data_IF_570167093656
#
_entry.id   IF_570167093656
#
_cell.length_a   1.000
_cell.length_b   1.000
_cell.length_c   1.000
_cell.angle_alpha   90.00
_cell.angle_beta   90.00
_cell.angle_gamma   90.00
#
_symmetry.space_group_name_H-M   'P 1'
#
loop_
_entity.id
_entity.type
_entity.pdbx_description
1 polymer ?
#
# COMPACT_ATOMS: atom_id res chain seq x y z
N UNK A 1 -22.62 -55.12 15.05
CA UNK A 1 -22.74 -55.43 13.60
C UNK A 1 -23.36 -53.35 13.18
N UNK A 2 -23.35 -53.38 11.98
CA UNK A 2 -23.30 -52.50 10.94
C UNK A 2 -23.40 -50.99 12.23
N UNK A 3 -22.10 -50.23 11.57
CA UNK A 3 -21.75 -49.33 10.20
C UNK A 3 -21.86 -47.34 10.59
N UNK A 4 -20.80 -47.15 10.48
CA UNK A 4 -20.85 -45.59 11.17
C UNK A 4 -21.32 -44.67 9.10
N UNK A 5 -21.34 -43.16 9.39
CA UNK A 5 -21.49 -42.60 8.63
C UNK A 5 -21.12 -41.32 9.28
N UNK A 6 -19.83 -40.64 9.40
CA UNK A 6 -18.98 -39.66 9.14
C UNK A 6 -19.75 -38.37 8.01
N UNK A 7 -20.38 -37.52 8.57
CA UNK A 7 -20.93 -36.72 8.18
C UNK A 7 -19.93 -34.75 8.07
N UNK A 8 -18.73 -35.36 7.13
CA UNK A 8 -18.01 -33.89 7.48
C UNK A 8 -18.93 -32.90 6.60
N UNK A 9 -19.06 -32.17 6.79
CA UNK A 9 -19.39 -30.82 5.83
C UNK A 9 -18.40 -29.84 5.32
N UNK A 10 -18.00 -30.11 3.97
CA UNK A 10 -16.78 -29.32 3.36
C UNK A 10 -17.81 -28.18 2.67
N UNK A 11 -16.96 -27.13 3.40
CA UNK A 11 -17.20 -25.93 2.66
C UNK A 11 -17.19 -25.87 1.39
N UNK A 12 -18.15 -25.13 0.53
CA UNK A 12 -18.38 -24.70 -0.62
C UNK A 12 -16.75 -23.87 -0.95
N UNK A 13 -15.87 -24.16 -1.44
CA UNK A 13 -15.00 -23.22 -1.47
C UNK A 13 -15.08 -22.62 -3.07
N UNK A 14 -14.98 -21.62 -3.16
CA UNK A 14 -15.11 -20.92 -4.82
C UNK A 14 -13.92 -21.22 -5.35
N UNK A 15 -13.50 -21.95 -5.59
CA UNK A 15 -12.06 -21.93 -6.65
C UNK A 15 -12.28 -22.39 -7.84
N UNK A 16 -12.30 -21.47 -8.87
CA UNK A 16 -12.35 -21.81 -10.57
C UNK A 16 -11.16 -21.35 -10.75
N UNK A 17 -10.45 -22.96 -10.74
CA UNK A 17 -9.50 -23.40 -11.48
C UNK A 17 -9.56 -23.55 -12.62
N UNK A 18 -8.26 -22.62 -13.26
CA UNK A 18 -8.23 -22.35 -15.01
C UNK A 18 -6.68 -23.13 -14.94
N UNK A 19 -6.76 -23.93 -15.19
CA UNK A 19 -5.98 -24.64 -16.05
C UNK A 19 -4.88 -24.31 -17.30
N UNK A 20 -3.59 -24.30 -16.86
CA UNK A 20 -3.20 -23.56 -18.05
C UNK A 20 -1.26 -23.78 -17.83
N UNK A 21 -0.74 -24.22 -18.25
CA UNK A 21 0.84 -24.52 -17.75
C UNK A 21 1.90 -23.53 -17.92
N UNK A 22 2.85 -24.09 -16.93
CA UNK A 22 4.09 -23.35 -16.56
C UNK A 22 4.47 -22.70 -17.82
N UNK A 23 4.89 -21.31 -17.90
CA UNK A 23 6.15 -21.21 -18.47
C UNK A 23 6.53 -20.15 -17.27
N UNK A 24 8.18 -20.21 -17.13
CA UNK A 24 8.70 -19.53 -16.65
C UNK A 24 9.06 -18.15 -17.15
N UNK A 25 8.54 -17.15 -16.53
CA UNK A 25 8.96 -15.61 -16.49
C UNK A 25 7.88 -15.07 -17.26
N UNK A 26 6.46 -15.02 -16.86
CA UNK A 26 5.61 -13.88 -16.63
C UNK A 26 5.89 -13.27 -15.18
N UNK A 27 5.90 -11.60 -15.62
CA UNK A 27 5.72 -10.19 -14.42
C UNK A 27 4.94 -10.42 -14.53
N UNK A 28 4.24 -9.50 -13.30
CA UNK A 28 3.04 -9.59 -12.76
C UNK A 28 2.25 -8.71 -13.60
N UNK A 29 1.26 -8.70 -13.58
CA UNK A 29 -0.26 -8.15 -14.24
C UNK A 29 -0.83 -7.18 -14.02
N UNK A 30 -1.45 -6.25 -15.15
CA UNK A 30 -1.04 -4.74 -15.00
C UNK A 30 -2.05 -4.46 -13.15
N UNK A 31 -3.11 -5.01 -13.23
CA UNK A 31 -4.00 -5.02 -11.60
C UNK A 31 -3.15 -5.59 -10.63
N UNK A 32 -2.22 -6.53 -10.34
CA UNK A 32 -1.23 -6.61 -9.43
C UNK A 32 -0.37 -5.78 -9.39
N UNK A 33 0.33 -4.82 -10.31
CA UNK A 33 0.88 -3.62 -10.33
C UNK A 33 0.77 -2.38 -9.85
N UNK A 34 -0.62 -2.31 -10.18
CA UNK A 34 -1.61 -1.40 -9.53
C UNK A 34 -1.60 -1.37 -7.89
N UNK A 35 -2.51 -2.42 -7.62
CA UNK A 35 -2.03 -2.48 -6.28
C UNK A 35 -0.64 -2.85 -5.50
N UNK A 36 0.61 -3.30 -6.70
CA UNK A 36 1.43 -2.64 -5.26
C UNK A 36 2.48 -1.69 -5.59
N UNK A 37 1.70 -0.57 -6.59
CA UNK A 37 1.85 0.30 -6.76
C UNK A 37 1.14 1.19 -5.20
N UNK A 38 -0.41 1.18 -5.32
CA UNK A 38 -1.30 1.87 -4.38
C UNK A 38 -0.62 1.33 -2.36
N UNK A 39 -0.09 0.25 -2.83
CA UNK A 39 0.42 -0.31 -1.39
C UNK A 39 1.61 0.46 -1.13
N UNK A 40 2.53 0.58 -1.85
CA UNK A 40 4.26 1.29 -1.67
C UNK A 40 3.92 3.15 -1.42
N UNK A 41 2.63 3.58 -2.63
CA UNK A 41 2.27 5.34 -1.92
C UNK A 41 2.02 5.23 -1.07
N UNK A 42 1.23 4.34 -0.17
CA UNK A 42 0.29 4.71 1.14
C UNK A 42 1.59 3.88 2.60
N UNK A 43 2.31 3.62 2.27
CA UNK A 43 3.51 2.95 2.70
C UNK A 43 4.20 4.62 3.18
N UNK A 44 4.53 4.87 2.26
CA UNK A 44 5.55 6.44 1.56
C UNK A 44 4.63 7.37 2.69
N UNK A 45 3.07 7.66 2.57
CA UNK A 45 2.68 8.25 3.25
C UNK A 45 2.49 8.04 4.85
N UNK A 46 2.52 6.75 5.47
CA UNK A 46 2.52 6.45 6.36
C UNK A 46 3.35 6.87 7.06
N UNK A 47 5.03 7.04 6.35
CA UNK A 47 6.24 7.44 7.02
C UNK A 47 6.14 9.13 7.17
N UNK A 48 5.44 9.63 6.07
CA UNK A 48 5.35 10.92 6.49
C UNK A 48 4.50 11.33 7.76
N UNK A 49 3.65 10.66 7.90
CA UNK A 49 2.33 10.61 9.30
C UNK A 49 3.35 10.67 10.52
N UNK A 50 4.64 9.64 9.93
CA UNK A 50 5.50 9.16 11.05
C UNK A 50 5.98 10.47 11.57
N UNK A 51 6.84 10.94 10.73
CA UNK A 51 7.84 12.11 10.65
C UNK A 51 7.27 13.30 11.05
N UNK A 52 5.92 13.52 10.94
CA UNK A 52 4.81 15.04 11.27
C UNK A 52 4.63 14.90 12.78
N UNK A 53 4.31 13.30 13.48
CA UNK A 53 4.33 13.10 14.72
C UNK A 53 5.20 12.90 15.39
N UNK A 54 6.62 12.35 14.99
CA UNK A 54 7.88 12.90 15.60
C UNK A 54 8.27 14.35 15.96
N UNK A 55 7.81 15.23 14.69
CA UNK A 55 8.63 16.44 15.29
C UNK A 55 7.57 17.37 15.83
N UNK A 56 6.06 17.34 15.84
CA UNK A 56 5.20 17.96 16.29
C UNK A 56 4.81 16.78 16.65
N UNK A 57 4.57 16.37 18.78
CA UNK A 57 3.94 15.44 19.40
C UNK A 57 2.50 16.16 20.19
N UNK A 58 2.38 17.49 19.75
CA UNK A 58 0.92 18.03 20.32
C UNK A 58 -0.20 17.78 19.25
N UNK A 59 0.40 16.94 18.09
CA UNK A 59 -0.60 17.12 16.48
C UNK A 59 -0.85 15.42 16.88
N UNK A 60 -0.14 14.40 17.82
CA UNK A 60 -0.46 13.07 17.56
C UNK A 60 -1.31 12.56 17.75
N UNK A 61 -2.90 13.24 19.00
CA UNK A 61 -3.69 12.47 19.22
C UNK A 61 -4.62 13.14 17.38
N UNK A 62 -4.48 14.14 16.63
CA UNK A 62 -5.47 14.69 15.79
C UNK A 62 -4.49 13.57 14.61
N UNK A 63 -3.41 13.04 14.12
CA UNK A 63 -3.13 12.11 13.13
C UNK A 63 -2.56 10.77 13.69
N UNK A 64 -2.85 9.96 14.65
CA UNK A 64 -2.87 8.80 14.83
C UNK A 64 -4.26 7.95 14.53
N UNK A 65 -5.39 8.59 14.46
CA UNK A 65 -6.50 7.66 13.85
C UNK A 65 -6.40 7.73 12.46
N UNK A 66 -5.68 8.63 11.77
CA UNK A 66 -5.98 9.28 10.10
C UNK A 66 -4.63 7.90 9.88
N UNK A 67 -3.49 8.10 10.04
CA UNK A 67 -2.57 7.42 10.20
C UNK A 67 -2.96 5.94 10.16
N UNK A 68 -3.67 5.65 11.18
CA UNK A 68 -4.00 3.91 11.41
C UNK A 68 -5.18 3.58 10.05
N UNK A 69 -5.93 4.55 9.20
CA UNK A 69 -6.39 4.01 8.02
C UNK A 69 -5.62 4.37 7.07
N UNK A 70 -4.45 5.12 7.00
CA UNK A 70 -3.42 4.73 6.02
C UNK A 70 -2.81 3.63 6.15
N UNK A 71 -2.33 3.10 7.20
CA UNK A 71 -1.61 1.80 6.82
C UNK A 71 -2.93 0.79 6.73
N UNK A 72 -4.23 0.80 7.03
CA UNK A 72 -5.55 -0.38 6.48
C UNK A 72 -5.54 0.04 5.39
N UNK A 73 -5.09 1.25 4.91
CA UNK A 73 -5.09 1.34 3.04
C UNK A 73 -4.26 0.58 2.27
N UNK A 74 -2.75 0.69 2.47
CA UNK A 74 -1.71 -0.18 2.36
C UNK A 74 -1.78 -1.56 2.23
N UNK A 75 -2.54 -1.86 3.79
CA UNK A 75 -2.99 -3.47 3.45
C UNK A 75 -4.06 -4.14 2.92
N UNK A 76 -5.05 -3.29 2.55
CA UNK A 76 -6.07 -3.48 1.67
C UNK A 76 -5.47 -3.67 0.11
N UNK A 77 -4.32 -3.07 -0.29
CA UNK A 77 -3.69 -3.38 -1.40
C UNK A 77 -2.28 -4.30 -1.40
N UNK A 78 -2.36 -5.04 -0.45
CA UNK A 78 -1.20 -6.00 -0.20
C UNK A 78 -0.23 -5.71 0.88
N UNK A 79 0.36 -4.76 1.08
CA UNK A 79 1.23 -3.83 1.92
C UNK A 79 1.55 -5.00 3.06
N UNK A 80 2.36 -4.73 3.14
CA UNK A 80 3.37 -5.54 4.16
C UNK A 80 3.21 -7.19 4.48
N UNK A 81 3.14 -7.56 2.92
CA UNK A 81 3.08 -8.97 2.70
C UNK A 81 4.52 -9.58 2.52
N UNK A 82 5.49 -8.56 1.95
CA UNK A 82 6.47 -8.65 1.30
C UNK A 82 7.40 -8.86 2.27
N UNK A 83 7.72 -8.59 3.55
CA UNK A 83 8.12 -8.47 5.17
C UNK A 83 7.60 -10.07 5.61
N UNK A 84 6.23 -10.74 5.25
CA UNK A 84 6.17 -12.43 6.01
C UNK A 84 6.91 -12.86 4.67
N UNK A 85 6.97 -12.80 3.43
CA UNK A 85 7.28 -14.26 2.61
C UNK A 85 8.83 -14.49 3.26
N UNK A 86 9.67 -13.97 3.68
CA UNK A 86 10.66 -14.40 4.56
C UNK A 86 11.54 -14.98 5.30
N UNK A 87 10.71 -16.17 5.93
CA UNK A 87 10.87 -17.23 6.96
C UNK A 87 9.95 -18.54 6.36
N UNK A 88 11.24 -19.09 5.08
CA UNK A 88 11.12 -20.12 4.72
C UNK A 88 12.65 -20.73 4.78
N UNK A 89 13.45 -21.02 5.25
CA UNK A 89 15.28 -21.16 5.07
C UNK A 89 15.10 -22.36 4.20
N UNK A 90 16.55 -22.02 3.73
CA UNK A 90 17.67 -22.52 3.02
C UNK A 90 17.24 -22.78 1.57
N UNK A 91 17.41 -22.42 0.71
CA UNK A 91 19.32 -22.93 0.26
C UNK A 91 19.90 -22.10 -0.50
N UNK A 92 21.33 -22.24 -0.56
CA UNK A 92 22.11 -22.65 -1.14
C UNK A 92 22.93 -20.85 -1.94
N UNK A 93 23.59 -20.00 -1.47
CA UNK A 93 23.94 -19.00 -2.23
C UNK A 93 24.76 -20.06 -3.13
N UNK A 94 24.91 -19.22 -4.44
CA UNK A 94 26.22 -19.53 -5.47
C UNK A 94 26.12 -18.07 -6.18
N UNK A 95 27.51 -17.49 -5.92
CA UNK A 95 27.48 -16.07 -6.67
C UNK A 95 28.40 -16.38 -8.19
N UNK A 96 27.31 -15.49 -9.17
CA UNK A 96 28.73 -14.81 -9.70
C UNK A 96 28.31 -13.64 -10.30
N UNK A 97 28.99 -12.69 -10.63
CA UNK A 97 28.16 -10.86 -10.78
C UNK A 97 28.46 -10.57 -12.37
N UNK A 98 27.74 -9.98 -13.12
CA UNK A 98 28.06 -9.38 -14.60
C UNK A 98 26.72 -9.10 -15.27
N UNK A 99 26.00 -8.08 -15.40
CA UNK A 99 27.43 -6.91 -16.05
C UNK A 99 26.65 -5.80 -16.13
N UNK A 100 26.94 -4.62 -16.19
CA UNK A 100 26.26 -3.10 -16.63
C UNK A 100 24.83 -2.88 -17.17
N UNK A 101 24.08 -2.02 -16.46
CA UNK A 101 23.20 -1.16 -16.89
C UNK A 101 23.17 0.21 -16.68
N UNK A 102 23.73 1.32 -17.21
CA UNK A 102 23.79 2.31 -17.20
C UNK A 102 22.58 3.23 -16.99
N UNK A 103 21.94 3.21 -15.90
CA UNK A 103 20.94 3.86 -15.79
C UNK A 103 20.32 4.57 -14.53
N UNK A 104 20.87 5.91 -14.94
CA UNK A 104 21.25 6.69 -13.61
C UNK A 104 20.38 6.89 -12.55
N UNK A 105 20.33 6.21 -11.00
CA UNK A 105 19.28 6.34 -10.07
C UNK A 105 19.18 8.09 -10.19
N UNK A 106 18.32 8.57 -10.37
CA UNK A 106 17.27 9.63 -10.32
C UNK A 106 17.63 9.59 -8.60
N UNK A 107 18.49 10.43 -7.96
CA UNK A 107 18.39 10.08 -6.46
C UNK A 107 17.27 10.08 -5.65
N UNK A 108 16.72 9.56 -4.91
CA UNK A 108 15.65 9.35 -3.85
C UNK A 108 16.04 11.40 -3.41
N UNK A 109 14.76 11.91 -4.01
CA UNK A 109 14.52 12.90 -3.36
C UNK A 109 14.55 13.14 -1.55
N UNK A 110 15.79 13.27 -1.37
CA UNK A 110 15.31 13.31 0.40
C UNK A 110 14.63 14.09 0.71
N UNK A 111 13.75 13.30 1.63
CA UNK A 111 12.54 14.06 2.73
C UNK A 111 12.85 15.23 3.08
N UNK A 112 11.51 16.13 2.73
CA UNK A 112 12.12 17.44 2.76
C UNK A 112 11.38 17.52 4.23
N UNK A 113 12.45 18.37 5.03
CA UNK A 113 12.07 18.60 6.21
C UNK A 113 10.89 19.08 6.71
N UNK A 114 10.25 18.41 7.41
CA UNK A 114 8.92 18.45 8.43
C UNK A 114 9.22 20.40 8.65
N UNK A 115 8.21 20.99 8.21
CA UNK A 115 8.05 22.24 8.68
C UNK A 115 8.40 22.67 10.51
N UNK A 116 9.07 23.12 10.72
CA UNK A 116 9.00 23.69 12.00
C UNK A 116 7.54 24.56 12.97
N UNK A 117 6.71 25.17 12.07
CA UNK A 117 5.56 25.43 12.25
C UNK A 117 4.24 24.14 11.91
N UNK A 118 3.14 23.96 12.97
CA UNK A 118 2.68 22.78 12.74
C UNK A 118 1.63 22.84 12.24
N UNK A 119 0.91 23.93 11.90
CA UNK A 119 0.46 24.33 10.79
C UNK A 119 0.62 23.90 9.25
N UNK A 120 1.70 24.36 9.12
CA UNK A 120 2.83 24.25 8.09
C UNK A 120 2.94 23.15 7.60
N UNK A 121 3.46 22.42 8.61
CA UNK A 121 3.08 20.98 8.81
C UNK A 121 2.23 19.65 8.63
N UNK A 122 1.07 20.33 9.19
CA UNK A 122 -0.64 19.90 9.33
C UNK A 122 -0.58 20.08 6.88
N UNK A 123 -0.69 21.71 6.52
CA UNK A 123 -0.74 21.81 5.61
C UNK A 123 -0.05 21.35 4.40
N UNK A 124 1.04 20.77 4.77
CA UNK A 124 2.04 19.62 4.11
C UNK A 124 1.81 19.02 4.18
N UNK A 125 1.09 17.48 4.75
CA UNK A 125 0.34 16.73 4.75
C UNK A 125 -0.63 16.64 3.83
N UNK A 126 -1.90 17.76 4.49
CA UNK A 126 -2.91 17.68 3.72
C UNK A 126 -2.71 17.55 1.88
N UNK A 127 -1.66 18.28 1.84
CA UNK A 127 -0.99 18.46 0.06
C UNK A 127 -0.37 17.24 -0.55
N UNK A 128 0.36 16.31 0.27
CA UNK A 128 0.56 14.91 0.39
C UNK A 128 -0.61 14.00 0.01
N UNK A 129 -1.79 14.34 0.83
CA UNK A 129 -3.13 13.09 0.62
C UNK A 129 -3.35 13.79 -0.60
N UNK A 130 -3.61 14.84 -0.53
CA UNK A 130 -4.51 15.23 -1.92
C UNK A 130 -3.95 14.96 -3.18
N UNK A 131 -3.06 14.97 -3.14
CA UNK A 131 -1.83 14.48 -4.21
C UNK A 131 -2.38 12.97 -4.63
N UNK A 132 -2.16 12.44 -3.79
CA UNK A 132 -1.98 10.80 -3.78
C UNK A 132 -3.36 10.73 -4.04
N UNK A 133 -4.57 11.09 -3.51
CA UNK A 133 -5.73 10.58 -3.59
C UNK A 133 -6.57 11.17 -5.49
N UNK A 134 -5.54 12.23 -6.06
CA UNK A 134 -5.65 12.50 -7.14
C UNK A 134 -5.27 11.69 -8.06
N UNK A 135 -3.88 11.19 -7.63
CA UNK A 135 -3.15 9.60 -8.23
C UNK A 135 -3.61 8.36 -8.14
N UNK A 136 -4.59 7.91 -7.27
CA UNK A 136 -5.66 7.28 -7.40
C UNK A 136 -6.63 7.40 -7.68
N UNK A 137 -7.26 8.46 -8.48
CA UNK A 137 -8.45 8.72 -8.57
C UNK A 137 -7.98 8.73 -10.40
N UNK A 138 -6.98 8.90 -10.67
CA UNK A 138 -6.78 8.71 -12.31
C UNK A 138 -6.15 7.20 -12.11
N UNK A 139 -5.35 6.79 -11.70
CA UNK A 139 -5.11 5.35 -11.72
C UNK A 139 -6.13 3.98 -11.91
N UNK A 140 -7.04 4.49 -10.85
CA UNK A 140 -8.48 4.01 -11.01
C UNK A 140 -8.73 3.51 -12.49
N UNK A 141 -8.54 4.40 -13.07
CA UNK A 141 -9.38 4.22 -14.98
C UNK A 141 -8.61 3.26 -15.79
N UNK A 142 -7.71 2.67 -15.12
CA UNK A 142 -6.42 1.71 -15.77
C UNK A 142 -6.81 0.03 -15.37
N UNK A 143 -8.14 -0.13 -14.60
CA UNK A 143 -7.89 -1.38 -13.41
C UNK A 143 -9.07 -1.70 -13.38
N UNK A 144 -9.70 -3.06 -14.27
CA UNK A 144 -11.30 -3.13 -14.27
C UNK A 144 -12.07 -3.63 -12.70
N UNK A 145 -13.31 -3.38 -12.59
CA UNK A 145 -14.18 -3.66 -11.44
C UNK A 145 -13.87 -3.59 -9.84
N UNK A 146 -13.87 -4.97 -9.39
CA UNK A 146 -13.40 -4.35 -7.69
C UNK A 146 -12.31 -3.70 -7.22
N UNK A 147 -11.68 -3.83 -8.06
CA UNK A 147 -10.47 -2.88 -7.93
C UNK A 147 -10.35 -1.66 -7.99
N UNK A 148 -10.75 -1.03 -9.29
CA UNK A 148 -11.45 0.47 -9.48
C UNK A 148 -11.85 0.88 -8.28
N UNK A 149 -13.10 -0.23 -7.61
CA UNK A 149 -14.12 0.39 -6.86
C UNK A 149 -13.50 0.49 -5.53
N UNK A 150 -12.23 -0.54 -4.83
CA UNK A 150 -11.94 -0.16 -4.06
C UNK A 150 -10.69 1.17 -3.77
N UNK A 151 -10.40 1.23 -5.18
CA UNK A 151 -9.57 2.64 -5.44
C UNK A 151 -9.99 3.59 -5.32
N UNK A 152 -11.24 3.49 -5.35
CA UNK A 152 -12.12 4.96 -5.47
C UNK A 152 -12.68 5.13 -4.39
N UNK A 153 -13.06 4.18 -3.36
CA UNK A 153 -12.96 4.41 -2.04
C UNK A 153 -12.24 5.07 -1.14
N UNK A 154 -10.80 4.13 -1.27
CA UNK A 154 -9.50 4.71 -0.81
C UNK A 154 -9.26 6.54 -0.75
N UNK A 155 -9.34 6.39 -2.47
CA UNK A 155 -9.18 7.88 -2.63
C UNK A 155 -9.89 9.18 -2.30
N UNK A 156 -11.61 8.36 -2.18
CA UNK A 156 -12.06 9.48 -1.07
C UNK A 156 -12.12 9.71 0.12
N UNK A 157 -11.80 8.55 0.89
CA UNK A 157 -10.90 8.80 2.32
C UNK A 157 -9.95 9.63 2.48
N UNK A 158 -8.91 9.46 1.42
CA UNK A 158 -7.82 10.60 1.47
C UNK A 158 -8.13 12.25 1.22
N UNK A 159 -8.81 11.79 0.13
CA UNK A 159 -9.11 13.18 0.19
C UNK A 159 -10.66 14.03 1.12
N UNK A 160 -10.82 12.96 2.16
CA UNK A 160 -11.48 13.42 3.24
C UNK A 160 -10.52 13.68 4.49
N UNK A 161 -9.41 12.87 4.63
CA UNK A 161 -8.32 13.09 5.17
C UNK A 161 -7.45 14.62 5.17
N UNK A 162 -7.55 14.76 3.78
CA UNK A 162 -7.18 16.23 3.31
C UNK A 162 -7.73 17.68 3.59
N UNK A 163 -8.93 17.23 3.48
CA UNK A 163 -9.97 18.26 3.88
C UNK A 163 -9.69 18.73 5.65
N UNK A 164 -9.97 17.16 6.67
CA UNK A 164 -9.75 17.43 7.75
C UNK A 164 -8.04 18.06 8.44
N UNK A 165 -7.07 17.56 7.54
CA UNK A 165 -5.87 18.47 7.79
C UNK A 165 -6.07 19.64 7.61
N UNK A 166 -6.79 19.98 6.89
CA UNK A 166 -6.81 21.36 6.13
C UNK A 166 -7.62 22.06 7.13
N UNK A 167 -8.63 21.58 7.95
CA UNK A 167 -9.32 22.10 8.90
C UNK A 167 -8.46 22.58 10.48
N UNK A 168 -7.56 21.58 10.75
CA UNK A 168 -6.94 21.56 11.58
C UNK A 168 -5.71 22.40 11.68
N UNK A 169 -5.34 22.64 10.05
CA UNK A 169 -4.17 23.57 9.88
C UNK A 169 -4.84 25.49 10.02
N UNK A 170 -5.94 25.57 10.42
CA UNK A 170 -6.80 26.79 10.84
C UNK A 170 -6.42 27.52 11.99
#
# INVERSE_FOLDING_TARGET
MLVGAAGAGLLVGCSSGGEGSDVAGGGPSAVERARARVARDSEALVERYDAVVAAHPGLAALLTPLRAEVVRHAKAFGGGKAAGAGKTGTDKASASPSASASGSPSAPASPSPVPENPGAALAGLAAAERKLADRRAKALLEVPGEVARLMASVAAAGAGHAYMLTEGAK
#
